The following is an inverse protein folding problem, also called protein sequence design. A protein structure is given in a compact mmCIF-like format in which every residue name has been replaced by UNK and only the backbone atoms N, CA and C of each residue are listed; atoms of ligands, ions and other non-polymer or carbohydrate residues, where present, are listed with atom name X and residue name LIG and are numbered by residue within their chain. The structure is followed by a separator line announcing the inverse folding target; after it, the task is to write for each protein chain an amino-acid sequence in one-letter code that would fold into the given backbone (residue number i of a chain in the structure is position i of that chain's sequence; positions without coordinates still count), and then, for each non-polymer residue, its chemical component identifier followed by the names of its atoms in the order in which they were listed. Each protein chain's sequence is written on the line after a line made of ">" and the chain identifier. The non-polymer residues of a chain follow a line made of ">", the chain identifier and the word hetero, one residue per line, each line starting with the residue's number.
data_IF_535094457556
#
_entry.id   IF_535094457556
#
_cell.length_a   1.000
_cell.length_b   1.000
_cell.length_c   1.000
_cell.angle_alpha   90.00
_cell.angle_beta   90.00
_cell.angle_gamma   90.00
#
_symmetry.space_group_name_H-M   'P 1'
#
loop_
_entity.id
_entity.type
_entity.pdbx_description
1 polymer ?
#
# COMPACT_ATOMS: atom_id res chain seq x y z
N UNK A 1 -15.09 -3.87 -19.36
CA UNK A 1 -14.12 -2.09 -19.64
C UNK A 1 -13.68 -1.99 -18.15
N UNK A 2 -12.68 -1.08 -18.54
CA UNK A 2 -11.34 -0.84 -17.48
C UNK A 2 -12.28 0.09 -16.72
N UNK A 3 -12.10 0.55 -15.48
CA UNK A 3 -12.35 1.79 -14.87
C UNK A 3 -11.57 3.00 -15.61
N UNK A 4 -12.56 4.11 -15.84
CA UNK A 4 -11.73 5.30 -16.94
C UNK A 4 -10.95 5.69 -15.45
N UNK A 5 -11.19 5.43 -13.93
CA UNK A 5 -10.88 6.83 -13.13
C UNK A 5 -9.54 6.33 -12.73
N UNK A 6 -8.68 5.50 -13.32
CA UNK A 6 -7.67 5.10 -13.04
C UNK A 6 -6.79 5.51 -14.78
N UNK A 7 -5.90 6.70 -14.06
CA UNK A 7 -5.20 7.15 -15.21
C UNK A 7 -3.47 6.92 -14.78
N UNK A 8 -2.78 6.81 -16.10
CA UNK A 8 -1.66 6.73 -16.00
C UNK A 8 -1.10 7.76 -14.79
N UNK A 9 -0.15 7.50 -14.37
CA UNK A 9 0.95 8.45 -13.68
C UNK A 9 2.05 9.18 -14.61
N UNK A 10 1.84 10.69 -15.11
CA UNK A 10 2.21 11.10 -16.10
C UNK A 10 3.26 12.64 -15.31
N UNK A 11 4.23 12.05 -14.97
CA UNK A 11 5.33 13.05 -13.95
C UNK A 11 6.69 12.81 -13.85
N UNK A 12 7.47 14.20 -14.08
CA UNK A 12 8.63 13.83 -14.67
C UNK A 12 9.32 13.52 -13.34
N UNK A 13 8.59 13.83 -12.17
CA UNK A 13 9.54 13.56 -10.95
C UNK A 13 8.46 13.32 -9.96
N UNK A 14 8.60 11.93 -9.69
CA UNK A 14 7.66 11.19 -8.81
C UNK A 14 7.77 11.96 -7.24
N UNK A 15 8.66 12.89 -6.52
CA UNK A 15 8.61 13.37 -5.63
C UNK A 15 7.27 14.62 -5.40
N UNK A 16 6.97 15.00 -6.74
CA UNK A 16 6.13 15.81 -6.91
C UNK A 16 4.83 15.63 -7.14
N UNK A 17 4.73 13.95 -6.96
CA UNK A 17 4.13 13.68 -7.27
C UNK A 17 2.72 13.44 -6.03
N UNK A 18 1.29 13.49 -5.72
CA UNK A 18 0.73 13.52 -4.50
C UNK A 18 -0.52 12.38 -4.97
N UNK A 19 -0.43 11.53 -3.83
CA UNK A 19 -1.61 10.85 -3.56
C UNK A 19 -2.67 11.19 -3.42
N UNK A 20 -3.83 10.95 -3.71
CA UNK A 20 -5.59 11.25 -3.15
C UNK A 20 -5.25 11.07 -1.55
N UNK A 21 -6.00 12.28 -0.91
CA UNK A 21 -6.14 12.28 0.51
C UNK A 21 -7.38 11.66 0.76
N UNK A 22 -7.12 10.75 1.69
CA UNK A 22 -8.28 9.76 2.34
C UNK A 22 -8.14 9.64 3.61
N UNK A 23 -9.49 9.86 4.02
CA UNK A 23 -10.28 9.87 5.83
C UNK A 23 -9.71 8.94 6.36
N UNK A 24 -8.88 8.70 7.48
CA UNK A 24 -8.72 7.55 8.58
C UNK A 24 -9.37 7.31 9.42
N UNK A 25 -9.60 6.46 10.55
CA UNK A 25 -9.90 6.43 12.07
C UNK A 25 -8.91 5.34 12.09
N UNK A 26 -7.72 5.65 13.35
CA UNK A 26 -7.22 4.62 14.10
C UNK A 26 -7.45 4.72 15.38
N UNK A 27 -8.31 3.56 15.91
CA UNK A 27 -8.91 4.09 17.46
C UNK A 27 -7.60 3.18 18.43
N UNK A 28 -7.46 4.06 20.09
CA UNK A 28 -6.92 3.14 20.45
C UNK A 28 -6.88 2.04 20.78
N UNK A 29 -7.81 1.27 20.64
CA UNK A 29 -8.37 -0.60 21.16
C UNK A 29 -7.81 -0.96 19.80
N UNK A 30 -7.88 -0.30 18.27
CA UNK A 30 -6.72 -1.32 17.23
C UNK A 30 -5.33 -0.35 17.18
N UNK A 31 -4.87 -0.07 17.85
CA UNK A 31 -3.42 0.71 17.90
C UNK A 31 -2.78 -0.26 19.20
N UNK A 32 -3.59 -0.42 20.07
CA UNK A 32 -2.85 -1.46 21.17
C UNK A 32 -3.09 -3.02 19.96
N UNK A 33 -3.71 -3.53 19.82
CA UNK A 33 -4.02 -4.66 19.29
C UNK A 33 -2.51 -5.14 18.09
N UNK A 34 -2.89 -3.88 17.35
CA UNK A 34 -1.70 -3.96 16.79
C UNK A 34 -0.05 -3.89 16.89
N UNK A 35 -0.14 -2.97 18.41
CA UNK A 35 1.51 -2.80 18.78
C UNK A 35 1.48 -4.29 19.76
N UNK A 36 0.32 -5.05 20.30
CA UNK A 36 0.61 -6.54 20.99
C UNK A 36 1.26 -7.55 20.10
N UNK A 37 0.68 -7.29 18.81
CA UNK A 37 1.05 -8.21 17.87
C UNK A 37 2.59 -8.27 17.45
N UNK A 38 2.56 -6.66 17.22
CA UNK A 38 3.78 -6.92 16.59
C UNK A 38 5.01 -7.34 17.92
N UNK A 39 4.80 -6.27 19.39
CA UNK A 39 5.50 -6.71 20.19
C UNK A 39 6.04 -8.71 20.50
N UNK A 40 4.89 -9.11 20.55
CA UNK A 40 4.54 -10.61 20.40
C UNK A 40 5.40 -11.08 18.93
N UNK A 41 6.23 -10.81 18.68
CA UNK A 41 6.71 -11.65 17.32
C UNK A 41 5.59 -11.57 15.46
N UNK A 42 4.94 -11.55 15.97
CA UNK A 42 3.71 -11.53 14.77
C UNK A 42 3.78 -10.42 13.69
N UNK A 43 3.58 -11.02 12.53
CA UNK A 43 3.47 -9.87 10.89
C UNK A 43 2.23 -9.19 10.86
N UNK A 44 2.26 -8.00 10.52
CA UNK A 44 1.58 -7.23 10.21
C UNK A 44 0.99 -7.31 8.63
N UNK A 45 -0.21 -7.75 8.56
CA UNK A 45 -1.06 -8.15 6.64
C UNK A 45 -1.81 -6.86 6.73
N UNK A 46 -1.46 -6.05 5.56
CA UNK A 46 -2.32 -5.03 5.35
C UNK A 46 -3.28 -5.66 4.35
N UNK A 47 -4.12 -5.72 4.26
CA UNK A 47 -5.62 -5.84 3.12
C UNK A 47 -5.75 -4.42 2.59
N UNK A 48 -5.48 -4.41 1.04
CA UNK A 48 -5.17 -3.02 0.61
C UNK A 48 -4.98 -2.19 0.77
N UNK A 49 -4.79 -1.10 0.25
CA UNK A 49 -3.39 -0.26 0.13
C UNK A 49 -4.10 1.04 0.70
N UNK A 50 -4.94 0.94 1.34
CA UNK A 50 -5.69 2.33 2.17
C UNK A 50 -5.20 1.81 3.28
N UNK A 51 -5.34 0.54 3.98
CA UNK A 51 -4.62 0.14 5.39
C UNK A 51 -3.62 0.11 5.61
N UNK A 52 -2.65 0.01 4.64
CA UNK A 52 -1.55 0.50 4.37
C UNK A 52 -0.89 1.51 4.45
N UNK A 53 -1.54 3.08 3.91
CA UNK A 53 -1.21 4.19 3.91
C UNK A 53 -1.83 4.14 5.44
N UNK A 54 -3.17 4.36 5.96
CA UNK A 54 -3.55 4.41 7.39
C UNK A 54 -2.26 3.89 8.68
N UNK A 55 -2.08 2.86 8.11
CA UNK A 55 -0.87 2.08 9.43
C UNK A 55 0.31 3.16 9.05
N UNK A 56 0.98 2.92 7.93
CA UNK A 56 2.45 3.77 8.03
C UNK A 56 2.36 5.25 8.26
N UNK A 57 0.59 5.99 8.11
CA UNK A 57 0.90 7.56 9.11
C UNK A 57 0.73 7.40 10.12
N UNK A 58 0.19 6.23 10.67
CA UNK A 58 -0.14 6.65 11.86
C UNK A 58 1.10 5.88 13.35
N UNK A 59 2.26 5.39 12.06
CA UNK A 59 3.47 4.87 13.08
C UNK A 59 4.43 5.78 13.06
N UNK A 60 5.07 6.03 14.27
CA UNK A 60 5.95 6.68 14.28
C UNK A 60 7.06 6.26 13.89
N UNK A 61 8.75 6.72 14.03
CA UNK A 61 9.87 5.82 13.86
C UNK A 61 10.11 4.62 14.78
N UNK A 62 10.03 4.65 15.75
CA UNK A 62 9.95 3.68 16.80
C UNK A 62 9.37 2.17 16.38
N UNK A 63 8.30 2.32 15.23
CA UNK A 63 7.44 1.39 14.99
C UNK A 63 5.98 1.23 15.63
N UNK A 64 6.01 2.12 16.68
CA UNK A 64 4.74 2.49 17.22
C UNK A 64 3.31 2.80 16.72
N UNK A 65 2.60 2.24 16.56
CA UNK A 65 1.46 2.48 16.23
C UNK A 65 0.31 3.23 16.86
N UNK A 66 -0.50 4.35 16.60
CA UNK A 66 -0.95 5.88 17.55
C UNK A 66 -2.05 5.76 17.09
N UNK A 67 -3.37 5.71 17.98
CA UNK A 67 -4.11 6.05 17.51
C UNK A 67 -4.47 7.57 16.90
N UNK A 68 -5.06 7.75 15.90
CA UNK A 68 -5.49 9.11 15.23
C UNK A 68 -6.62 9.16 14.29
N UNK A 69 -7.32 10.30 14.18
CA UNK A 69 -8.49 10.68 12.94
C UNK A 69 -8.16 11.81 11.96
N UNK A 70 -7.57 11.12 10.92
CA UNK A 70 -7.62 12.59 10.13
C UNK A 70 -7.18 11.99 8.39
N UNK A 71 -7.02 13.08 7.95
CA UNK A 71 -6.96 12.82 6.23
C UNK A 71 -5.53 12.22 6.29
N UNK A 72 -5.18 11.55 5.56
CA UNK A 72 -3.57 11.29 4.91
C UNK A 72 -3.37 10.97 3.59
N UNK A 73 -2.43 12.10 2.70
CA UNK A 73 -1.76 12.36 1.49
C UNK A 73 -0.56 11.51 1.41
N UNK A 74 -0.14 10.62 2.29
CA UNK A 74 1.03 10.12 2.33
C UNK A 74 1.08 9.40 0.87
N UNK A 75 2.63 9.46 1.04
CA UNK A 75 2.85 8.98 -0.96
C UNK A 75 4.02 7.90 -0.95
N UNK A 76 4.25 6.88 -0.99
CA UNK A 76 4.61 5.41 -0.70
C UNK A 76 5.38 5.31 -2.61
N UNK A 77 6.66 5.48 -2.35
CA UNK A 77 7.49 5.44 -3.37
C UNK A 77 8.83 4.37 -3.22
N UNK A 78 9.09 3.68 -3.93
CA UNK A 78 10.57 3.05 -4.07
C UNK A 78 11.64 3.48 -3.32
N UNK A 79 12.20 2.88 -2.04
CA UNK A 79 13.08 3.81 -1.36
C UNK A 79 12.66 4.03 0.21
N UNK A 80 11.16 4.14 -0.30
CA UNK A 80 10.14 4.38 1.84
C UNK A 80 10.62 3.60 2.19
N UNK A 81 10.96 3.09 3.67
CA UNK A 81 10.92 2.59 4.75
C UNK A 81 10.02 2.16 5.58
N UNK A 82 9.58 1.11 5.94
CA UNK A 82 7.99 0.70 6.03
C UNK A 82 8.31 0.61 7.70
N UNK A 83 7.77 1.37 8.65
CA UNK A 83 7.61 1.39 9.81
C UNK A 83 6.73 0.17 10.54
N UNK A 84 5.70 -0.35 10.34
CA UNK A 84 4.46 -1.64 10.71
C UNK A 84 4.41 -2.51 9.67
N UNK A 85 3.99 -2.01 8.68
CA UNK A 85 3.32 -2.78 7.66
C UNK A 85 4.84 -4.49 7.14
N UNK A 86 4.48 -5.55 7.18
CA UNK A 86 5.04 -6.55 6.78
C UNK A 86 4.84 -6.87 5.29
N UNK A 87 3.56 -7.40 5.13
CA UNK A 87 2.99 -7.99 4.07
C UNK A 87 1.80 -7.34 3.59
N UNK A 88 1.20 -7.31 2.44
CA UNK A 88 0.04 -6.74 1.79
C UNK A 88 -0.92 -7.38 0.61
N UNK A 89 -1.98 -7.44 0.97
CA UNK A 89 -3.19 -8.26 -0.18
C UNK A 89 -3.48 -6.46 -0.92
N UNK A 90 -3.29 -6.81 -2.29
CA UNK A 90 -4.08 -5.90 -2.93
C UNK A 90 -4.60 -6.12 -4.21
N UNK A 91 -4.88 -5.51 -4.96
CA UNK A 91 -5.45 -6.35 -6.24
C UNK A 91 -4.48 -5.83 -7.51
N UNK A 92 -4.26 -6.16 -8.16
CA UNK A 92 -3.42 -5.46 -9.85
C UNK A 92 -3.93 -4.23 -9.87
N UNK A 93 -2.97 -3.28 -9.79
CA UNK A 93 -2.93 -1.55 -10.84
C UNK A 93 -2.37 -1.22 -11.80
N UNK A 94 -2.74 -0.14 -12.61
CA UNK A 94 -2.79 -0.38 -14.01
C UNK A 94 -0.91 0.38 -14.09
N UNK A 95 -0.11 0.31 -14.35
CA UNK A 95 0.95 0.38 -14.71
C UNK A 95 1.09 2.12 -14.49
N UNK A 96 2.48 2.56 -14.06
CA UNK A 96 2.51 3.63 -13.93
C UNK A 96 1.90 4.60 -12.78
N UNK A 97 0.67 4.16 -12.28
CA UNK A 97 -0.07 4.39 -11.28
C UNK A 97 0.79 4.90 -10.04
N UNK A 98 -0.15 5.94 -8.97
CA UNK A 98 0.31 5.74 -7.70
C UNK A 98 0.50 4.35 -6.45
N UNK A 99 -0.34 4.26 -6.81
CA UNK A 99 -0.91 2.26 -5.94
C UNK A 99 0.45 1.68 -6.72
N UNK A 100 1.04 1.47 -7.85
CA UNK A 100 2.24 0.46 -7.99
C UNK A 100 3.14 1.36 -8.05
N UNK A 101 3.44 2.51 -7.59
CA UNK A 101 4.40 2.88 -6.85
C UNK A 101 4.78 2.60 -5.04
N UNK A 102 3.27 2.77 -4.60
CA UNK A 102 3.64 2.20 -3.46
C UNK A 102 3.44 0.46 -3.22
N UNK A 103 2.92 -0.76 -4.33
CA UNK A 103 2.99 -1.77 -4.21
C UNK A 103 4.87 -2.09 -4.75
N UNK A 104 5.53 -1.47 -5.22
CA UNK A 104 6.72 -1.54 -5.54
C UNK A 104 7.86 -1.41 -4.42
N UNK A 105 7.54 -0.38 -3.66
CA UNK A 105 8.32 -0.10 -2.76
C UNK A 105 8.56 -1.24 -1.57
N UNK A 106 7.39 -1.85 -1.53
CA UNK A 106 7.31 -2.69 -0.49
C UNK A 106 8.06 -4.11 -1.11
N UNK A 107 7.89 -4.51 -2.51
CA UNK A 107 8.29 -5.72 -2.93
C UNK A 107 9.46 -5.42 -3.56
N UNK A 108 9.81 -4.45 -4.04
CA UNK A 108 10.78 -4.47 -4.98
C UNK A 108 10.21 -3.90 -6.74
N UNK A 109 11.22 -3.10 -7.20
CA UNK A 109 10.36 -3.12 -8.85
C UNK A 109 10.36 -4.22 -9.61
N UNK A 110 11.50 -4.72 -9.42
CA UNK A 110 11.73 -6.00 -10.43
C UNK A 110 10.79 -6.73 -10.27
N UNK A 111 10.20 -7.60 -8.64
CA UNK A 111 9.69 -8.33 -8.96
C UNK A 111 8.24 -7.84 -9.01
N UNK A 112 7.44 -6.85 -9.03
CA UNK A 112 6.42 -6.26 -9.07
C UNK A 112 6.74 -5.98 -10.81
N UNK A 113 7.50 -6.27 -11.18
CA UNK A 113 7.03 -5.92 -13.43
C UNK A 113 6.94 -6.83 -13.28
N UNK A 114 7.95 -8.02 -12.90
CA UNK A 114 7.78 -9.76 -13.07
C UNK A 114 6.30 -10.16 -12.96
N UNK A 115 5.70 -9.61 -11.47
CA UNK A 115 4.01 -10.26 -11.41
C UNK A 115 3.65 -9.75 -12.03
N UNK A 116 3.48 -8.56 -12.87
CA UNK A 116 2.36 -7.95 -13.59
C UNK A 116 2.15 -8.63 -14.73
N UNK A 117 3.95 -8.98 -15.23
CA UNK A 117 3.75 -9.52 -16.86
C UNK A 117 3.43 -10.52 -17.13
N UNK A 118 3.52 -11.51 -15.67
CA UNK A 118 3.07 -13.35 -15.70
C UNK A 118 1.17 -12.65 -15.43
N UNK A 119 1.08 -11.89 -14.56
CA UNK A 119 -0.75 -11.20 -14.43
C UNK A 119 -1.42 -11.01 -15.93
N UNK A 120 -0.89 -10.46 -16.69
CA UNK A 120 -0.76 -10.05 -18.49
C UNK A 120 -0.84 -11.47 -19.13
N UNK A 121 -0.01 -11.91 -18.99
CA UNK A 121 0.13 -12.98 -19.73
C UNK A 121 -0.63 -14.30 -19.34
N UNK A 122 -0.72 -14.49 -18.59
CA UNK A 122 -1.98 -15.42 -17.41
C UNK A 122 -3.22 -14.96 -17.47
N UNK A 123 -3.66 -13.79 -18.18
CA UNK A 123 -4.87 -13.19 -18.32
C UNK A 123 -5.85 -12.75 -16.27
N UNK A 124 -5.00 -12.86 -15.83
CA UNK A 124 -5.53 -11.99 -14.53
C UNK A 124 -6.13 -10.48 -14.59
N UNK A 125 -7.49 -10.68 -13.84
CA UNK A 125 -8.06 -9.44 -13.65
C UNK A 125 -7.25 -8.38 -12.44
N UNK A 126 -7.74 -7.15 -13.22
CA UNK A 126 -6.92 -6.12 -12.45
C UNK A 126 -8.05 -5.31 -11.26
N UNK A 127 -7.67 -4.62 -10.97
CA UNK A 127 -8.85 -3.42 -9.74
C UNK A 127 -9.32 -4.87 -8.88
N UNK A 128 -10.70 -4.35 -8.64
CA UNK A 128 -11.52 -5.24 -7.80
C UNK A 128 -12.20 -6.44 -8.52
N UNK A 129 -12.08 -6.24 -9.69
CA UNK A 129 -12.21 -7.66 -10.42
C UNK A 129 -12.31 -8.99 -10.31
N UNK A 130 -11.50 -9.66 -9.05
CA UNK A 130 -11.38 -10.58 -8.13
C UNK A 130 -10.00 -11.23 -7.74
N UNK A 131 -9.09 -10.68 -9.18
CA UNK A 131 -7.89 -11.49 -8.75
C UNK A 131 -6.97 -10.29 -7.38
N UNK A 132 -5.96 -10.88 -7.07
CA UNK A 132 -5.14 -10.07 -5.90
C UNK A 132 -3.55 -10.68 -5.92
N UNK A 133 -2.56 -9.72 -5.26
CA UNK A 133 -1.41 -10.01 -5.39
C UNK A 133 -1.42 -10.05 -3.63
N UNK A 134 -0.63 -11.17 -3.16
CA UNK A 134 0.03 -11.60 -1.48
C UNK A 134 1.27 -10.51 -2.08
N UNK A 135 2.18 -9.91 -1.20
CA UNK A 135 3.08 -9.13 -1.38
C UNK A 135 3.87 -9.39 0.19
N UNK A 136 5.02 -10.30 0.44
CA UNK A 136 5.51 -10.47 1.47
C UNK A 136 6.96 -10.06 1.49
#
# INVERSE_FOLDING_TARGET
>A
ALPISFRPVKVDNIQEHHMHSEMFVVTEEEAAKINAARAAGGRIICVGTTSLRTLESTTDENGIVHPDSRETDIFIYPGYKFKAADCLITNFHLPESTLLMLVSALAGRENILNAYETAVKEKYRFFSFGDAMFIS
#
